data_IF_085241114750
#
_entry.id   IF_085241114750
#
_cell.length_a   1.000
_cell.length_b   1.000
_cell.length_c   1.000
_cell.angle_alpha   90.00
_cell.angle_beta   90.00
_cell.angle_gamma   90.00
#
_symmetry.space_group_name_H-M   'P 1'
#
loop_
_entity.id
_entity.type
_entity.pdbx_description
1 polymer ?
#
# COMPACT_ATOMS: atom_id res chain seq x y z
N UNK A 1 -2.60 12.83 -13.46
CA UNK A 1 -1.27 13.51 -12.93
C UNK A 1 -1.91 14.53 -11.42
N UNK A 2 -2.33 14.49 -10.79
CA UNK A 2 -2.58 16.19 -9.94
C UNK A 2 -0.91 16.53 -9.40
N UNK A 3 -0.56 17.66 -10.46
CA UNK A 3 0.78 17.80 -10.43
C UNK A 3 0.99 18.44 -8.99
N UNK A 4 0.95 18.13 -7.73
CA UNK A 4 1.32 18.39 -5.91
C UNK A 4 2.75 18.06 -6.05
N UNK A 5 3.08 18.99 -5.91
CA UNK A 5 5.02 18.41 -5.17
C UNK A 5 4.77 17.83 -4.20
N UNK A 6 5.48 16.38 -4.32
CA UNK A 6 5.75 15.34 -2.82
C UNK A 6 6.50 16.32 -1.72
N UNK A 7 5.94 16.12 -0.65
CA UNK A 7 6.58 17.55 0.43
C UNK A 7 7.81 16.02 0.76
N UNK A 8 8.94 16.86 1.25
CA UNK A 8 10.25 17.04 1.29
C UNK A 8 10.45 15.69 1.94
N UNK A 9 9.59 15.56 3.20
CA UNK A 9 9.25 14.78 3.97
C UNK A 9 9.53 13.47 3.55
N UNK A 10 8.68 13.25 2.41
CA UNK A 10 8.12 11.76 2.04
C UNK A 10 8.93 11.36 0.83
N UNK A 11 10.10 12.24 0.12
CA UNK A 11 10.74 12.23 -0.67
C UNK A 11 11.09 10.43 -1.12
N UNK A 12 11.65 9.96 -0.04
CA UNK A 12 12.59 9.09 0.52
C UNK A 12 12.06 7.76 0.41
N UNK A 13 10.53 7.63 0.13
CA UNK A 13 9.15 7.36 0.26
C UNK A 13 8.71 7.16 -1.27
N UNK A 14 8.98 8.10 -1.88
CA UNK A 14 8.74 7.97 -3.34
C UNK A 14 8.03 7.18 -4.47
N UNK A 15 9.31 6.14 -4.01
CA UNK A 15 8.84 5.21 -4.63
C UNK A 15 7.74 3.92 -4.40
N UNK A 16 6.85 3.97 -3.41
CA UNK A 16 6.18 3.62 -2.85
C UNK A 16 4.70 4.08 -3.67
N UNK A 17 4.82 4.99 -3.79
CA UNK A 17 3.61 6.33 -4.07
C UNK A 17 3.06 4.79 -5.69
N UNK A 18 1.35 4.66 -5.75
CA UNK A 18 0.92 4.91 -6.91
C UNK A 18 -0.02 3.48 -6.50
N UNK A 19 -0.70 2.45 -7.30
CA UNK A 19 -1.19 1.28 -7.28
C UNK A 19 -0.20 -0.19 -7.23
N UNK A 20 -0.01 -0.44 -6.50
CA UNK A 20 0.72 -2.13 -6.53
C UNK A 20 -0.35 -3.31 -6.70
N UNK A 21 -0.57 -4.18 -7.46
CA UNK A 21 -1.01 -4.91 -7.66
C UNK A 21 -0.38 -6.59 -7.92
N UNK A 22 -0.71 -7.33 -6.76
CA UNK A 22 0.12 -8.85 -6.29
C UNK A 22 -0.84 -10.19 -7.10
N UNK A 23 -0.60 -11.09 -7.45
CA UNK A 23 -1.58 -12.13 -7.63
C UNK A 23 -0.64 -13.43 -6.48
N UNK A 24 -1.06 -13.60 -5.53
CA UNK A 24 -0.55 -14.98 -5.02
C UNK A 24 -0.76 -15.99 -5.15
N UNK A 25 -1.10 -16.95 -5.78
CA UNK A 25 -0.53 -18.02 -6.67
C UNK A 25 -0.40 -19.22 -5.67
N UNK A 26 -0.37 -19.09 -4.63
CA UNK A 26 0.15 -19.96 -3.30
C UNK A 26 0.03 -19.47 -1.37
N UNK A 27 -0.34 -20.22 -1.40
CA UNK A 27 -0.97 -21.07 0.66
C UNK A 27 -0.77 -19.76 1.18
N UNK A 28 -1.43 -19.39 1.50
CA UNK A 28 -1.02 -18.59 2.77
C UNK A 28 -0.72 -20.08 3.84
N UNK A 29 0.38 -19.32 4.93
CA UNK A 29 0.45 -20.27 5.83
C UNK A 29 0.08 -19.96 7.31
N UNK A 30 -1.17 -20.20 7.80
CA UNK A 30 -1.14 -20.12 9.52
C UNK A 30 -0.71 -21.74 10.23
N UNK A 31 -0.42 -21.33 11.33
CA UNK A 31 -0.38 -23.14 11.74
C UNK A 31 -1.40 -24.19 12.16
N UNK A 32 -2.72 -22.73 12.40
CA UNK A 32 -4.14 -23.45 12.44
C UNK A 32 -4.94 -23.67 10.82
N UNK A 33 -4.25 -22.88 9.75
CA UNK A 33 -4.44 -23.57 8.39
C UNK A 33 -5.23 -24.61 8.12
N UNK A 34 -6.52 -24.99 8.67
CA UNK A 34 -6.84 -26.41 8.33
C UNK A 34 -7.96 -26.40 6.88
N UNK A 35 -8.30 -25.50 6.36
CA UNK A 35 -9.18 -25.32 5.40
C UNK A 35 -8.78 -23.65 4.88
N UNK A 36 -7.77 -24.07 3.58
CA UNK A 36 -8.01 -24.15 2.32
C UNK A 36 -6.28 -24.10 2.01
N UNK A 37 -5.92 -25.57 1.82
CA UNK A 37 -4.66 -25.77 0.78
C UNK A 37 -5.13 -25.39 -0.76
N UNK A 38 -4.69 -23.85 -0.84
CA UNK A 38 -4.41 -23.73 -2.44
C UNK A 38 -5.34 -22.53 -3.26
N UNK A 39 -6.20 -21.76 -1.95
CA UNK A 39 -6.70 -19.92 -2.42
C UNK A 39 -5.77 -19.47 -2.74
N UNK A 40 -4.79 -19.00 -3.57
CA UNK A 40 -4.61 -17.90 -4.16
C UNK A 40 -5.65 -16.65 -3.81
N UNK A 41 -4.75 -15.14 -3.73
CA UNK A 41 -5.36 -13.76 -3.37
C UNK A 41 -5.33 -13.14 -4.35
N UNK A 42 -5.58 -11.76 -5.11
CA UNK A 42 -5.22 -10.57 -5.58
C UNK A 42 -5.19 -9.88 -4.09
N UNK A 43 -4.10 -9.16 -4.09
CA UNK A 43 -3.84 -8.15 -3.73
C UNK A 43 -3.90 -6.50 -4.16
N UNK A 44 -4.06 -5.81 -4.31
CA UNK A 44 -4.32 -4.65 -4.85
C UNK A 44 -3.96 -3.12 -3.12
N UNK A 45 -2.95 -2.56 -3.58
CA UNK A 45 -2.74 -1.38 -2.70
C UNK A 45 -1.94 0.04 -3.06
N UNK A 46 -2.81 0.43 -2.29
CA UNK A 46 -2.74 2.10 -3.33
C UNK A 46 -1.98 3.08 -1.67
N UNK A 47 -0.90 3.51 -2.31
CA UNK A 47 -0.05 4.57 -1.70
C UNK A 47 -0.69 5.91 -1.97
N UNK A 48 -1.03 6.46 -1.01
CA UNK A 48 -1.34 8.03 -1.48
C UNK A 48 -0.93 9.03 -0.54
N UNK A 49 -0.47 10.18 -1.07
CA UNK A 49 -0.06 11.19 -0.06
C UNK A 49 -1.40 12.30 0.25
N UNK A 50 -1.23 11.89 1.88
CA UNK A 50 -2.24 12.73 2.16
C UNK A 50 -1.76 14.21 2.77
N UNK A 51 -2.13 15.39 1.79
CA UNK A 51 -1.71 16.43 2.42
C UNK A 51 -2.04 16.95 3.62
N UNK A 52 -1.11 17.62 4.55
CA UNK A 52 -1.70 18.32 6.22
C UNK A 52 -2.39 19.19 6.11
N UNK A 53 -4.20 18.77 6.72
CA UNK A 53 -5.23 19.70 6.88
C UNK A 53 -4.86 21.18 7.24
N UNK A 54 -4.10 21.27 8.44
CA UNK A 54 -3.56 22.56 9.10
C UNK A 54 -1.83 22.35 9.38
N UNK A 55 -1.69 21.61 10.93
CA UNK A 55 -0.09 21.93 11.45
C UNK A 55 0.35 20.45 11.27
N UNK A 56 -0.49 19.70 10.60
CA UNK A 56 0.02 18.24 10.83
C UNK A 56 1.56 18.37 9.63
N UNK A 57 1.75 17.00 10.58
CA UNK A 57 3.15 16.46 9.18
C UNK A 57 2.19 15.93 8.11
N UNK A 58 2.35 15.76 6.66
CA UNK A 58 2.23 15.07 5.38
C UNK A 58 2.40 13.74 5.76
N UNK A 59 1.79 12.52 5.12
CA UNK A 59 2.18 11.04 5.49
C UNK A 59 1.28 10.30 4.34
N UNK A 60 1.86 9.04 4.07
CA UNK A 60 1.37 7.95 3.04
C UNK A 60 0.21 7.49 3.46
N UNK A 61 -0.81 7.67 3.34
CA UNK A 61 -2.04 6.78 3.08
C UNK A 61 -1.95 5.22 2.47
N UNK A 62 -2.27 4.25 3.27
CA UNK A 62 -2.31 2.84 2.64
C UNK A 62 -3.55 1.92 2.80
N UNK A 63 -4.22 1.69 1.46
CA UNK A 63 -5.57 1.15 1.18
C UNK A 63 -5.56 -0.10 0.77
#
# INVERSE_FOLDING_TARGET
>A
HTNTPLPPLLEPLEFLLGAWRVSYNSHQHYPTDFAVYGTGYYEELHFNVVPPTMFGSPYINIT
#
